data_IF_896762017611
#
_entry.id   IF_896762017611
#
_cell.length_a   1.000
_cell.length_b   1.000
_cell.length_c   1.000
_cell.angle_alpha   90.00
_cell.angle_beta   90.00
_cell.angle_gamma   90.00
#
_symmetry.space_group_name_H-M   'P 1'
#
loop_
_entity.id
_entity.type
_entity.pdbx_description
1 polymer ?
#
# COMPACT_ATOMS: atom_id res chain seq x y z
N UNK A 1 -14.75 14.24 10.29
CA UNK A 1 -15.14 12.91 10.33
C UNK A 1 -15.60 12.86 8.70
N UNK A 2 -15.12 11.61 8.02
CA UNK A 2 -15.37 11.29 6.58
C UNK A 2 -17.13 10.32 6.76
N UNK A 3 -18.42 10.68 6.31
CA UNK A 3 -19.23 10.69 5.40
C UNK A 3 -18.86 9.09 5.71
N UNK A 4 -20.25 8.30 6.02
CA UNK A 4 -20.40 7.14 5.98
C UNK A 4 -20.10 6.12 4.61
N UNK A 5 -21.11 6.93 3.46
CA UNK A 5 -21.07 6.90 2.25
C UNK A 5 -19.50 6.79 1.90
N UNK A 6 -18.61 7.64 1.97
CA UNK A 6 -17.61 7.76 1.96
C UNK A 6 -16.31 6.29 2.43
N UNK A 7 -16.63 6.37 3.40
CA UNK A 7 -15.97 4.68 4.22
C UNK A 7 -15.93 3.81 3.65
N UNK A 8 -17.61 3.86 3.06
CA UNK A 8 -18.00 2.30 2.23
C UNK A 8 -17.35 2.48 0.90
N UNK A 9 -17.23 3.27 0.11
CA UNK A 9 -16.88 3.45 -1.22
C UNK A 9 -15.18 2.85 -0.98
N UNK A 10 -14.52 3.93 0.39
CA UNK A 10 -13.11 3.43 0.48
C UNK A 10 -12.79 2.49 0.56
N UNK A 11 -13.47 1.75 1.67
CA UNK A 11 -13.30 -0.22 1.87
C UNK A 11 -13.61 -0.57 0.82
N UNK A 12 -14.25 -0.28 -0.33
CA UNK A 12 -14.79 -1.45 -1.02
C UNK A 12 -14.05 -1.88 -2.18
N UNK A 13 -13.45 0.03 -2.56
CA UNK A 13 -12.40 0.15 -3.56
C UNK A 13 -10.90 -0.52 -3.09
N UNK A 14 -10.52 -0.19 -1.75
CA UNK A 14 -9.55 -0.46 -1.25
C UNK A 14 -9.46 -2.49 -1.09
N UNK A 15 -10.53 -3.05 -0.76
CA UNK A 15 -10.44 -4.64 -0.79
C UNK A 15 -10.80 -4.87 -2.40
N UNK A 16 -10.72 -4.38 -3.67
CA UNK A 16 -10.54 -5.28 -4.56
C UNK A 16 -9.09 -4.37 -5.49
N UNK A 17 -8.27 -3.22 -4.80
CA UNK A 17 -7.17 -2.89 -4.67
C UNK A 17 -6.02 -4.16 -3.95
N UNK A 18 -6.60 -4.49 -2.92
CA UNK A 18 -5.65 -5.57 -1.93
C UNK A 18 -6.25 -7.04 -2.79
N UNK A 19 -7.29 -7.50 -3.75
CA UNK A 19 -6.96 -8.51 -4.22
C UNK A 19 -6.61 -8.21 -5.33
N UNK A 20 -5.90 -7.19 -6.07
CA UNK A 20 -5.44 -7.12 -6.94
C UNK A 20 -3.72 -7.78 -6.67
N UNK A 21 -3.51 -9.08 -7.91
CA UNK A 21 -1.88 -9.56 -7.60
C UNK A 21 -0.83 -8.90 -7.45
N UNK A 22 -0.43 -8.49 -6.45
CA UNK A 22 0.93 -7.91 -6.37
C UNK A 22 1.74 -8.51 -5.90
N UNK A 23 3.70 -8.51 -5.96
CA UNK A 23 4.62 -8.18 -5.11
C UNK A 23 4.31 -8.67 -3.82
N UNK A 24 3.45 -7.72 -3.23
CA UNK A 24 3.15 -8.06 -1.39
C UNK A 24 2.75 -9.51 -1.29
N UNK A 25 0.71 -9.65 -2.25
CA UNK A 25 0.44 -10.48 -1.95
C UNK A 25 0.96 -12.16 -2.32
N UNK A 26 2.03 -12.03 -3.27
CA UNK A 26 2.96 -13.56 -3.95
C UNK A 26 3.84 -13.56 -2.57
N UNK A 27 4.28 -12.79 -2.40
CA UNK A 27 5.50 -12.71 -0.94
C UNK A 27 4.80 -13.28 0.36
N UNK A 28 4.06 -13.06 0.71
CA UNK A 28 3.11 -13.63 1.84
C UNK A 28 2.59 -15.09 1.68
N UNK A 29 2.18 -15.70 0.47
CA UNK A 29 1.96 -16.64 -0.25
C UNK A 29 2.92 -16.93 -0.17
N UNK A 30 4.21 -16.90 -0.65
CA UNK A 30 5.30 -17.63 -0.71
C UNK A 30 5.74 -17.88 0.51
N UNK A 31 5.91 -17.35 1.55
CA UNK A 31 6.57 -17.15 2.50
C UNK A 31 5.76 -18.15 3.50
N UNK A 32 4.21 -18.07 3.50
CA UNK A 32 3.50 -19.06 4.09
C UNK A 32 3.00 -20.31 3.64
N UNK A 33 3.45 -20.84 2.40
CA UNK A 33 3.47 -22.14 1.97
C UNK A 33 5.44 -22.54 1.99
N UNK A 34 6.42 -21.68 2.27
CA UNK A 34 7.59 -22.10 2.29
C UNK A 34 7.32 -22.45 4.27
N UNK A 35 6.80 -21.97 4.91
CA UNK A 35 7.57 -22.04 6.33
C UNK A 35 6.27 -21.49 6.95
N UNK A 36 4.94 -22.21 6.82
CA UNK A 36 4.31 -21.89 7.78
C UNK A 36 3.60 -20.45 7.48
N UNK A 37 2.19 -20.58 8.39
CA UNK A 37 0.83 -19.30 8.54
C UNK A 37 1.85 -18.36 9.01
N UNK A 38 2.36 -18.69 10.07
CA UNK A 38 2.95 -17.80 11.57
C UNK A 38 4.08 -16.73 10.44
N UNK A 39 4.43 -17.27 9.37
CA UNK A 39 5.83 -16.61 8.53
C UNK A 39 5.13 -15.59 7.54
N UNK A 40 4.27 -16.18 6.95
CA UNK A 40 3.13 -15.08 6.11
C UNK A 40 2.59 -14.08 7.01
N UNK A 41 1.86 -14.44 8.16
CA UNK A 41 1.77 -13.55 9.16
C UNK A 41 2.99 -11.84 9.73
N UNK A 42 3.74 -12.65 9.89
CA UNK A 42 4.83 -12.22 10.28
C UNK A 42 5.09 -10.69 8.86
N UNK A 43 4.91 -11.58 8.23
CA UNK A 43 4.96 -10.59 6.85
C UNK A 43 4.19 -9.48 5.99
N UNK A 44 2.59 -10.13 6.65
CA UNK A 44 1.30 -9.18 6.54
C UNK A 44 1.77 -8.10 7.73
N UNK A 45 2.07 -8.08 8.77
CA UNK A 45 2.27 -6.96 10.35
C UNK A 45 3.50 -6.24 9.34
N UNK A 46 4.60 -6.60 9.05
CA UNK A 46 5.44 -5.61 8.25
C UNK A 46 4.73 -4.90 7.04
N UNK A 47 3.73 -5.44 6.23
CA UNK A 47 2.69 -4.44 5.07
C UNK A 47 2.37 -3.54 5.83
N UNK A 48 1.69 -4.01 6.75
CA UNK A 48 0.43 -3.40 8.12
C UNK A 48 1.35 -2.14 8.72
N UNK A 49 2.59 -2.14 8.93
CA UNK A 49 3.42 -1.34 9.30
C UNK A 49 3.59 -0.27 8.44
N UNK A 50 4.35 -0.83 7.29
CA UNK A 50 4.90 0.15 6.14
C UNK A 50 3.59 0.86 6.41
N UNK A 51 2.62 0.36 5.93
CA UNK A 51 1.51 1.20 5.35
C UNK A 51 0.56 2.56 6.00
N UNK A 52 1.11 2.08 7.66
CA UNK A 52 0.90 3.29 8.91
C UNK A 52 2.04 4.58 8.12
N UNK A 53 2.82 3.83 8.22
CA UNK A 53 3.97 5.22 7.83
C UNK A 53 3.92 5.53 6.10
N UNK A 54 3.38 5.23 5.27
CA UNK A 54 3.33 5.75 4.38
C UNK A 54 1.84 6.67 4.78
N UNK A 55 0.86 6.48 5.35
CA UNK A 55 -0.45 6.87 5.65
C UNK A 55 0.26 7.91 6.83
N UNK A 56 0.87 8.30 7.68
CA UNK A 56 1.65 9.00 8.50
C UNK A 56 1.95 10.26 7.87
N UNK A 57 3.22 9.64 6.68
CA UNK A 57 4.04 10.59 5.76
C UNK A 57 2.98 11.19 4.90
N UNK A 58 1.80 10.91 4.46
CA UNK A 58 0.86 10.91 3.10
C UNK A 58 0.20 12.35 4.20
N UNK A 59 -0.31 11.88 5.39
CA UNK A 59 -1.02 13.02 5.90
C UNK A 59 -0.17 13.93 6.37
N UNK A 60 0.95 14.12 7.22
CA UNK A 60 1.73 15.18 6.57
C UNK A 60 2.16 16.26 5.60
N UNK A 61 2.85 15.55 4.86
CA UNK A 61 2.78 15.80 3.97
C UNK A 61 2.19 16.72 2.97
N UNK A 62 0.59 15.89 2.96
CA UNK A 62 -0.57 16.53 2.15
C UNK A 62 -1.03 17.54 2.92
N UNK A 63 -1.34 17.68 4.07
CA UNK A 63 -2.03 18.45 4.86
C UNK A 63 -0.91 19.98 4.67
N UNK A 64 0.45 20.34 3.87
CA UNK A 64 1.15 21.30 3.88
C UNK A 64 0.50 21.31 1.94
N UNK A 65 0.93 20.44 1.79
CA UNK A 65 0.09 20.77 -0.12
C UNK A 65 -0.84 21.18 0.04
N UNK A 66 -2.12 20.61 0.28
CA UNK A 66 -3.01 21.59 0.69
C UNK A 66 -2.87 23.28 0.82
N UNK A 67 -2.40 23.25 2.05
CA UNK A 67 -2.07 24.71 2.44
C UNK A 67 -1.52 25.36 1.56
N UNK A 68 -0.60 24.84 0.68
CA UNK A 68 0.18 25.58 -0.45
C UNK A 68 0.00 26.10 -1.64
N UNK A 69 -1.37 24.95 -2.52
CA UNK A 69 -1.38 25.41 -3.47
C UNK A 69 -3.00 23.99 -3.70
N UNK A 70 -3.93 24.24 -4.03
CA UNK A 70 -4.90 24.03 -4.72
C UNK A 70 -4.71 23.33 -6.18
N UNK A 71 -3.51 23.77 -7.40
CA UNK A 71 -2.97 23.82 -8.17
C UNK A 71 -2.16 22.41 -8.18
N UNK A 72 -1.39 22.63 -7.15
CA UNK A 72 -0.45 21.16 -7.14
C UNK A 72 -1.06 20.30 -6.55
N UNK A 73 -2.09 20.00 -5.76
CA UNK A 73 -3.13 18.74 -5.42
C UNK A 73 -3.73 18.54 -6.69
N UNK A 74 -4.39 19.33 -7.48
CA UNK A 74 -4.74 18.75 -8.48
C UNK A 74 -4.47 18.34 -9.60
N UNK A 75 -2.60 18.82 -10.06
CA UNK A 75 -1.67 17.90 -10.51
C UNK A 75 -1.35 16.90 -10.20
N UNK A 76 -0.93 16.52 -8.76
CA UNK A 76 -0.39 15.14 -7.96
C UNK A 76 -1.36 14.18 -8.07
N UNK A 77 -2.79 14.29 -8.06
CA UNK A 77 -4.33 13.61 -8.18
C UNK A 77 -3.71 13.00 -9.63
N UNK A 78 -4.02 13.95 -10.13
CA UNK A 78 -3.84 13.71 -12.12
C UNK A 78 -2.63 12.50 -12.08
N UNK A 79 -1.69 13.08 -11.96
CA UNK A 79 0.13 12.34 -12.19
C UNK A 79 -0.39 10.91 -11.92
N UNK A 80 -1.33 11.14 -10.36
CA UNK A 80 -1.40 9.47 -9.38
C UNK A 80 -1.94 8.60 -9.81
N UNK A 81 -3.36 9.06 -10.46
CA UNK A 81 -4.04 8.52 -11.23
C UNK A 81 -3.75 7.94 -12.75
N UNK A 82 -2.85 9.13 -13.89
CA UNK A 82 -2.30 8.31 -14.83
C UNK A 82 -1.06 6.90 -14.30
N UNK A 83 -0.35 7.07 -13.36
CA UNK A 83 0.46 6.13 -12.75
C UNK A 83 -0.05 4.83 -12.19
N UNK A 84 -1.32 5.04 -11.72
CA UNK A 84 -2.27 3.58 -11.23
C UNK A 84 -2.69 3.13 -12.70
N UNK A 85 -2.80 3.53 -13.69
CA UNK A 85 -3.34 3.14 -14.84
C UNK A 85 -2.41 2.97 -15.27
N UNK A 86 -0.90 3.69 -15.52
CA UNK A 86 0.16 2.51 -16.02
C UNK A 86 0.13 1.08 -15.58
N UNK A 87 0.26 0.67 -14.29
CA UNK A 87 0.60 -0.16 -13.59
C UNK A 87 -0.68 -1.09 -13.32
N UNK A 88 -1.64 -0.45 -14.12
CA UNK A 88 -2.77 -1.45 -14.07
C UNK A 88 -2.46 -1.96 -15.39
N UNK A 89 -1.99 -1.32 -16.12
CA UNK A 89 -1.59 -1.70 -17.84
C UNK A 89 -0.72 -2.94 -18.08
N UNK A 90 0.43 -2.51 -17.25
CA UNK A 90 1.34 -3.29 -17.01
C UNK A 90 0.81 -4.96 -16.52
N UNK A 91 0.50 -4.75 -15.35
CA UNK A 91 -0.02 -6.05 -14.91
C UNK A 91 -1.18 -6.87 -15.70
N UNK A 92 -1.79 -6.16 -16.50
CA UNK A 92 -2.72 -6.77 -17.51
C UNK A 92 -1.60 -7.20 -18.69
N UNK A 93 -0.68 -6.73 -18.96
CA UNK A 93 0.51 -7.55 -20.00
C UNK A 93 1.36 -8.46 -19.71
N UNK A 94 1.75 -8.40 -18.30
CA UNK A 94 2.57 -9.41 -17.38
C UNK A 94 2.43 -10.71 -17.82
N UNK A 95 3.45 -11.36 -18.68
CA UNK A 95 3.36 -12.94 -18.62
C UNK A 95 3.32 -13.65 -17.31
N UNK A 96 2.25 -14.35 -17.91
CA UNK A 96 2.36 -15.28 -16.40
C UNK A 96 3.59 -16.08 -15.47
N UNK A 97 4.48 -15.96 -16.23
CA UNK A 97 5.81 -16.92 -15.93
C UNK A 97 6.87 -15.81 -15.03
N UNK A 98 6.35 -14.68 -14.85
CA UNK A 98 6.91 -13.54 -14.17
C UNK A 98 6.91 -13.83 -12.50
N UNK A 99 6.10 -14.70 -11.96
CA UNK A 99 5.89 -15.38 -10.53
C UNK A 99 7.14 -15.81 -10.05
N UNK A 100 8.03 -15.94 -11.00
CA UNK A 100 9.38 -16.44 -10.22
C UNK A 100 10.48 -15.24 -9.85
N UNK A 101 10.24 -15.04 -8.56
CA UNK A 101 10.93 -14.15 -7.88
C UNK A 101 12.30 -15.21 -7.73
N UNK A 102 13.85 -15.27 -7.54
CA UNK A 102 14.49 -16.61 -7.23
C UNK A 102 14.43 -16.40 -5.57
N UNK A 103 14.04 -17.74 -5.77
CA UNK A 103 13.84 -18.92 -4.51
C UNK A 103 15.13 -18.30 -3.44
N UNK A 104 15.16 -17.05 -2.55
CA UNK A 104 15.65 -17.50 -1.62
C UNK A 104 16.71 -18.76 -1.51
N UNK A 105 18.05 -19.06 -1.69
CA UNK A 105 18.88 -20.11 -1.37
C UNK A 105 17.98 -20.79 -0.48
N UNK A 106 17.93 -22.57 -0.25
CA UNK A 106 17.42 -23.25 0.59
C UNK A 106 18.53 -22.86 1.97
N UNK A 107 17.48 -21.77 2.76
CA UNK A 107 17.82 -21.47 4.36
C UNK A 107 18.16 -22.32 5.06
N UNK A 108 19.58 -22.32 5.43
CA UNK A 108 19.74 -22.44 7.16
C UNK A 108 18.70 -23.44 8.08
N UNK A 109 19.05 -24.31 8.52
CA UNK A 109 18.11 -25.17 9.35
C UNK A 109 17.16 -24.08 10.70
N UNK A 110 18.03 -22.90 10.97
CA UNK A 110 17.07 -21.48 11.58
C UNK A 110 17.12 -20.66 10.49
N UNK A 111 15.60 -20.27 10.00
CA UNK A 111 14.82 -19.80 9.41
C UNK A 111 15.11 -18.04 9.55
N UNK A 112 15.34 -16.71 8.99
CA UNK A 112 15.02 -15.60 9.52
C UNK A 112 13.25 -15.77 10.61
N UNK A 113 13.84 -15.26 12.21
CA UNK A 113 13.27 -15.41 12.77
C UNK A 113 12.24 -14.40 12.75
N UNK A 114 10.99 -14.43 13.05
CA UNK A 114 9.72 -13.92 12.88
C UNK A 114 10.30 -12.07 12.76
N UNK A 115 11.00 -11.45 14.12
CA UNK A 115 11.03 -10.14 14.12
C UNK A 115 11.59 -9.63 12.32
N UNK A 116 12.49 -10.67 11.55
CA UNK A 116 13.48 -10.29 10.15
C UNK A 116 12.31 -10.35 8.71
N UNK A 117 10.70 -11.03 9.15
CA UNK A 117 9.64 -11.48 8.29
C UNK A 117 9.05 -10.08 8.06
N UNK A 118 8.64 -9.59 9.70
CA UNK A 118 8.19 -8.59 9.89
C UNK A 118 8.80 -7.27 8.89
N UNK A 119 10.24 -6.81 9.59
CA UNK A 119 11.37 -6.08 8.62
C UNK A 119 11.05 -6.33 7.13
N UNK A 120 11.08 -7.43 6.74
CA UNK A 120 10.92 -7.64 5.26
C UNK A 120 9.71 -7.09 4.40
N UNK A 121 8.91 -7.70 5.42
CA UNK A 121 7.06 -7.23 4.87
C UNK A 121 7.17 -5.39 5.19
N UNK A 122 7.64 -5.16 5.67
CA UNK A 122 8.11 -3.56 5.80
C UNK A 122 8.68 -2.78 4.82
N UNK A 123 9.86 -3.24 4.78
CA UNK A 123 10.57 -2.39 3.60
C UNK A 123 10.04 -2.87 2.24
N UNK A 124 8.94 -3.98 2.12
CA UNK A 124 8.53 -4.44 0.79
C UNK A 124 7.60 -3.40 0.47
N UNK A 125 6.47 -3.15 1.45
CA UNK A 125 5.48 -2.44 1.78
C UNK A 125 6.09 -0.98 1.17
N UNK A 126 7.18 -0.26 1.92
CA UNK A 126 7.11 0.87 1.71
C UNK A 126 8.16 1.12 0.63
N UNK A 127 8.40 0.40 -0.59
CA UNK A 127 9.46 0.57 -1.60
C UNK A 127 8.56 -0.17 -2.30
N UNK A 128 7.11 -0.66 -2.05
CA UNK A 128 5.83 -0.71 -3.26
C UNK A 128 5.53 0.64 -4.12
N UNK A 129 5.63 0.83 -5.11
CA UNK A 129 5.34 1.97 -5.69
C UNK A 129 3.99 2.32 -5.98
N UNK A 130 3.35 0.96 -6.01
CA UNK A 130 1.55 1.00 -6.02
C UNK A 130 1.05 1.25 -4.49
N UNK A 131 1.51 0.28 -3.47
CA UNK A 131 1.22 1.27 -2.34
C UNK A 131 1.31 3.22 -2.06
N UNK A 132 2.50 3.57 -2.70
CA UNK A 132 3.35 4.78 -2.40
C UNK A 132 2.25 5.65 -3.06
N UNK A 133 1.72 5.16 -4.12
CA UNK A 133 0.79 5.82 -5.69
C UNK A 133 -0.54 6.10 -4.65
N UNK A 134 -0.75 5.06 -4.55
CA UNK A 134 -2.18 4.38 -3.46
C UNK A 134 -2.63 5.60 -2.37
N UNK A 135 -1.71 5.31 -1.48
CA UNK A 135 -1.33 6.75 -0.46
C UNK A 135 -1.34 8.18 -0.78
N UNK A 136 -0.95 8.37 -1.89
CA UNK A 136 -0.57 10.40 -2.38
C UNK A 136 -1.64 10.74 -3.55
N UNK A 137 -2.23 9.73 -4.01
CA UNK A 137 -2.90 9.82 -5.49
C UNK A 137 -4.60 9.43 -4.63
N UNK A 138 -5.17 8.63 -4.40
CA UNK A 138 -6.22 8.21 -3.88
C UNK A 138 -6.55 8.22 -2.78
N UNK A 139 -5.80 7.99 -1.76
CA UNK A 139 -6.57 8.49 -0.31
C UNK A 139 -6.90 9.79 0.05
N UNK A 140 -6.44 10.63 -0.51
CA UNK A 140 -6.49 12.22 -0.31
C UNK A 140 -7.81 12.66 -0.96
N UNK A 141 -8.62 11.93 -2.06
CA UNK A 141 -9.66 11.97 -2.62
C UNK A 141 -10.91 11.87 -1.82
N UNK A 142 -10.55 11.23 -0.99
CA UNK A 142 -11.52 10.80 0.26
C UNK A 142 -11.82 11.67 1.31
N UNK A 143 -10.57 12.34 1.25
CA UNK A 143 -10.78 13.54 2.45
C UNK A 143 -11.24 15.08 2.35
N UNK A 144 -12.28 15.53 3.23
CA UNK A 144 -12.78 16.81 2.70
C UNK A 144 -12.38 17.78 3.75
N UNK A 145 -11.83 18.48 2.67
CA UNK A 145 -11.19 19.90 3.97
C UNK A 145 -12.67 21.02 4.80
N UNK A 146 -13.89 20.52 4.14
CA UNK A 146 -14.95 21.31 4.93
C UNK A 146 -15.22 20.60 6.07
N UNK A 147 -15.21 19.21 6.40
CA UNK A 147 -15.35 18.46 7.40
C UNK A 147 -14.24 18.07 8.68
N UNK A 148 -13.34 19.43 8.56
CA UNK A 148 -12.04 19.38 9.32
C UNK A 148 -10.33 18.84 8.85
N UNK A 149 -9.79 18.45 10.05
CA UNK A 149 -8.65 18.37 9.84
C UNK A 149 -8.37 16.68 8.51
N UNK A 150 -7.81 17.18 7.43
CA UNK A 150 -7.46 16.61 6.41
C UNK A 150 -6.31 15.18 6.71
N UNK A 151 -5.50 16.05 7.80
CA UNK A 151 -4.65 15.25 8.24
C UNK A 151 -5.24 13.19 9.57
N UNK A 152 -6.27 14.15 9.58
CA UNK A 152 -6.96 13.13 10.80
C UNK A 152 -8.00 12.19 9.82
N UNK A 153 -9.09 12.90 8.89
CA UNK A 153 -8.90 12.34 8.22
C UNK A 153 -8.06 11.16 7.28
N UNK A 154 -7.31 11.23 6.89
CA UNK A 154 -6.10 10.46 5.98
C UNK A 154 -5.57 9.50 6.69
N UNK A 155 -5.36 9.66 8.20
CA UNK A 155 -5.10 8.95 9.63
C UNK A 155 -6.03 7.65 9.84
N UNK A 156 -7.34 8.38 9.71
CA UNK A 156 -8.47 7.18 9.96
C UNK A 156 -8.92 6.32 8.66
N UNK A 157 -8.62 6.69 7.41
CA UNK A 157 -8.94 5.94 6.21
C UNK A 157 -7.70 5.04 6.05
N UNK A 158 -6.46 5.26 6.20
CA UNK A 158 -4.72 4.32 5.91
C UNK A 158 -4.94 4.17 6.89
#
# INVERSE_FOLDING_TARGET
MPAFETLLTFFGVSVLLGLTPGPDNLFVLLQSAQRGWRAGMAVVLGLCAGLVVHTAAVALGLAAVFAASAMAFTVLKYCGAAYLAYLAWQALRAPAAMAQEPASAPGNPGGPGLGRMVGRGMVMNLTNPKVLVFCLAFLPQFADPARGSVALQLMVLG
#
